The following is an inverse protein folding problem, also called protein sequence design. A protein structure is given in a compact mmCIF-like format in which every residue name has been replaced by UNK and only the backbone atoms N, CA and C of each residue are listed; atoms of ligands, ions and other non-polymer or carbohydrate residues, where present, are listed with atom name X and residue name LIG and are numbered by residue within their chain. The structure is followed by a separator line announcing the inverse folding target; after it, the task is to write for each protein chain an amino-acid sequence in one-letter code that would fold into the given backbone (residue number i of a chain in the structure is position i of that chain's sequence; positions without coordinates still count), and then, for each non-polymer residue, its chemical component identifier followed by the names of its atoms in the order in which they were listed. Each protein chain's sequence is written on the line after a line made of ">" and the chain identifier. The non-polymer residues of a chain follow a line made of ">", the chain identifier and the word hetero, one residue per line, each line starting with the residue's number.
data_IF_607309146624
#
_entry.id   IF_607309146624
#
_cell.length_a   1.000
_cell.length_b   1.000
_cell.length_c   1.000
_cell.angle_alpha   90.00
_cell.angle_beta   90.00
_cell.angle_gamma   90.00
#
_symmetry.space_group_name_H-M   'P 1'
#
loop_
_entity.id
_entity.type
_entity.pdbx_description
1 polymer ?
#
# COMPACT_ATOMS: atom_id res chain seq x y z
N UNK A 1 -3.79 -31.93 17.50
CA UNK A 1 -3.74 -31.08 17.49
C UNK A 1 -4.48 -30.95 16.14
N UNK A 2 -5.16 -29.71 16.71
CA UNK A 2 -6.33 -29.51 15.65
C UNK A 2 -6.07 -28.90 14.28
N UNK A 3 -5.97 -28.78 13.13
CA UNK A 3 -5.32 -28.45 12.04
C UNK A 3 -5.67 -26.87 11.62
N UNK A 4 -4.99 -25.88 12.21
CA UNK A 4 -5.41 -24.82 12.15
C UNK A 4 -5.19 -23.74 10.85
N UNK A 5 -6.42 -24.19 10.63
CA UNK A 5 -6.40 -23.42 8.92
C UNK A 5 -5.74 -22.09 8.22
N UNK A 6 -5.09 -21.82 7.46
CA UNK A 6 -4.22 -20.70 7.22
C UNK A 6 -4.93 -19.64 6.30
N UNK A 7 -6.09 -20.14 6.19
CA UNK A 7 -7.07 -19.09 5.57
C UNK A 7 -8.55 -19.38 5.64
N UNK A 8 -9.63 -18.65 5.17
CA UNK A 8 -10.60 -18.71 5.20
C UNK A 8 -11.15 -18.68 7.07
N UNK A 9 -10.42 -18.15 7.53
CA UNK A 9 -10.46 -18.27 9.46
C UNK A 9 -11.70 -17.40 9.55
N UNK A 10 -12.43 -17.46 10.80
CA UNK A 10 -13.38 -17.07 11.41
C UNK A 10 -13.27 -15.47 11.37
N UNK A 11 -12.71 -14.74 11.95
CA UNK A 11 -12.39 -13.50 11.90
C UNK A 11 -12.02 -12.83 10.17
N UNK A 12 -11.68 -13.86 9.34
CA UNK A 12 -11.49 -13.40 7.74
C UNK A 12 -12.99 -13.08 7.54
N UNK A 13 -14.02 -13.91 8.06
CA UNK A 13 -15.07 -14.33 7.49
C UNK A 13 -16.21 -13.12 7.90
N UNK A 14 -15.96 -13.11 9.08
CA UNK A 14 -16.86 -11.56 9.98
C UNK A 14 -16.26 -10.54 8.85
N UNK A 15 -14.81 -10.26 8.84
CA UNK A 15 -14.89 -8.89 8.52
C UNK A 15 -15.57 -9.01 6.36
N UNK A 16 -15.57 -10.03 5.64
CA UNK A 16 -15.56 -10.08 4.29
C UNK A 16 -17.03 -10.09 4.47
N UNK A 17 -18.06 -10.86 5.07
CA UNK A 17 -19.48 -10.43 5.16
C UNK A 17 -19.84 -9.34 5.21
N UNK A 18 -19.38 -8.40 6.65
CA UNK A 18 -19.77 -7.23 6.97
C UNK A 18 -19.32 -5.92 5.70
N UNK A 19 -18.47 -6.36 5.23
CA UNK A 19 -17.60 -4.94 4.18
C UNK A 19 -18.19 -5.66 3.11
N UNK A 20 -19.10 -6.84 2.88
CA UNK A 20 -19.97 -6.87 1.43
C UNK A 20 -21.02 -6.54 1.42
N UNK A 21 -21.86 -6.45 2.96
CA UNK A 21 -22.92 -6.27 2.88
C UNK A 21 -23.46 -4.98 2.98
N UNK A 22 -21.97 -3.67 3.66
CA UNK A 22 -21.99 -2.64 3.47
C UNK A 22 -21.14 -1.55 1.85
N UNK A 23 -21.58 -2.65 0.93
CA UNK A 23 -21.42 -2.65 -0.51
C UNK A 23 -19.95 -2.44 -0.97
N UNK A 24 -18.82 -2.93 -0.23
CA UNK A 24 -17.46 -2.92 -1.02
C UNK A 24 -17.24 -4.15 -1.46
N UNK A 25 -16.56 -3.49 -2.67
CA UNK A 25 -15.77 -5.25 -3.17
C UNK A 25 -14.11 -4.78 -2.71
N UNK A 26 -13.97 -6.50 -2.86
CA UNK A 26 -12.50 -6.38 -2.98
C UNK A 26 -12.03 -7.93 -3.81
N UNK A 27 -10.68 -7.95 -3.19
CA UNK A 27 -9.97 -9.24 -3.85
C UNK A 27 -9.29 -9.99 -2.42
N UNK A 28 -9.76 -11.45 -2.83
CA UNK A 28 -9.24 -12.11 -1.83
C UNK A 28 -7.56 -12.88 -1.63
N UNK A 29 -6.35 -12.71 -1.02
CA UNK A 29 -5.06 -13.18 -0.50
C UNK A 29 -4.49 -13.20 -2.50
N UNK A 30 -4.43 -12.18 -2.35
CA UNK A 30 -3.96 -11.36 -3.75
C UNK A 30 -2.23 -11.43 -3.37
N UNK A 31 -1.57 -12.22 -4.24
CA UNK A 31 -0.28 -13.36 -4.53
C UNK A 31 0.87 -12.01 -4.91
N UNK A 32 -0.19 -11.24 -5.74
CA UNK A 32 1.16 -9.84 -6.26
C UNK A 32 1.29 -8.93 -5.54
N UNK A 33 0.63 -8.63 -4.16
CA UNK A 33 1.02 -7.59 -3.00
C UNK A 33 1.69 -8.10 -2.47
N UNK A 34 2.94 -7.44 -2.07
CA UNK A 34 3.56 -7.72 -0.57
C UNK A 34 2.59 -8.54 0.86
N UNK A 35 3.59 -9.71 1.35
CA UNK A 35 2.42 -10.09 2.37
C UNK A 35 1.44 -11.09 1.77
N UNK A 36 1.13 -10.48 1.14
CA UNK A 36 -0.46 -11.73 0.46
C UNK A 36 -1.72 -11.08 1.32
N UNK A 37 -2.14 -10.11 1.15
CA UNK A 37 -3.24 -9.84 2.25
C UNK A 37 -4.68 -10.44 1.68
N UNK A 38 -5.18 -10.38 3.11
CA UNK A 38 -6.56 -10.90 3.15
C UNK A 38 -7.88 -10.51 2.27
N UNK A 39 -7.92 -8.93 2.39
CA UNK A 39 -8.17 -8.28 1.43
C UNK A 39 -7.73 -7.13 0.50
N UNK A 40 -8.12 -6.95 -0.64
CA UNK A 40 -7.59 -6.08 -1.25
C UNK A 40 -8.74 -5.07 -1.75
N UNK A 41 -8.54 -3.43 -1.25
CA UNK A 41 -9.32 -2.95 -1.83
C UNK A 41 -9.29 -1.78 -3.11
N UNK A 42 -8.91 -2.21 -4.72
CA UNK A 42 -8.39 -1.18 -5.30
C UNK A 42 -8.69 -0.26 -5.78
N UNK A 43 -10.47 0.26 -5.48
CA UNK A 43 -10.82 1.46 -5.70
C UNK A 43 -10.42 1.87 -4.27
N UNK A 44 -9.95 1.68 -3.24
CA UNK A 44 -9.48 2.42 -1.96
C UNK A 44 -8.11 2.52 -1.93
N UNK A 45 -7.02 1.91 -3.15
CA UNK A 45 -6.28 1.97 -2.80
C UNK A 45 -5.15 1.56 -1.26
N UNK A 46 -6.24 0.69 -1.01
CA UNK A 46 -5.88 -0.29 0.37
C UNK A 46 -5.84 -1.44 0.36
N UNK A 47 -5.09 -2.03 1.89
CA UNK A 47 -5.24 -3.55 1.95
C UNK A 47 -5.59 -3.57 3.44
N UNK A 48 -6.14 -5.28 3.35
CA UNK A 48 -6.13 -5.29 4.79
C UNK A 48 -5.81 -6.82 5.15
N UNK A 49 -4.99 -7.32 6.57
CA UNK A 49 -4.64 -8.09 6.91
C UNK A 49 -5.59 -8.00 8.08
N UNK A 50 -6.02 -9.31 8.48
CA UNK A 50 -6.81 -10.07 9.82
C UNK A 50 -5.62 -10.77 10.33
N UNK A 51 -4.88 -10.47 11.71
CA UNK A 51 -3.87 -10.69 12.27
C UNK A 51 -4.50 -11.72 13.50
N UNK A 52 -4.04 -12.76 13.40
CA UNK A 52 -4.21 -13.66 14.73
C UNK A 52 -3.37 -13.20 15.83
N UNK A 53 -4.08 -12.86 16.68
CA UNK A 53 -3.09 -12.17 17.62
C UNK A 53 -1.86 -12.79 18.92
N UNK A 54 -1.64 -14.30 18.87
CA UNK A 54 -1.11 -14.79 19.11
C UNK A 54 0.36 -15.02 18.23
N UNK A 55 -0.35 -15.14 16.59
CA UNK A 55 0.53 -15.40 15.65
C UNK A 55 1.59 -14.29 15.36
N UNK A 56 0.98 -13.09 15.30
CA UNK A 56 1.55 -11.95 15.06
C UNK A 56 1.81 -10.90 16.25
N UNK A 57 2.10 -11.28 17.53
CA UNK A 57 2.69 -11.03 18.35
C UNK A 57 1.78 -9.50 19.50
N UNK A 58 0.45 -9.65 19.12
CA UNK A 58 -0.57 -8.79 19.62
C UNK A 58 -0.29 -8.21 20.99
N UNK A 59 1.25 -7.39 21.10
CA UNK A 59 1.33 -6.88 22.61
C UNK A 59 -0.21 -6.57 23.56
N UNK A 60 -0.10 -6.65 24.85
CA UNK A 60 -0.78 -6.21 25.85
C UNK A 60 -2.57 -6.96 25.32
N UNK A 61 -2.13 -7.86 24.35
CA UNK A 61 -3.79 -8.48 24.61
C UNK A 61 -3.71 -9.98 25.37
N UNK A 62 -4.72 -10.23 25.78
CA UNK A 62 -5.44 -11.59 26.84
C UNK A 62 -5.20 -12.97 25.94
N UNK A 63 -5.61 -12.54 24.35
CA UNK A 63 -4.89 -13.62 23.23
C UNK A 63 -3.80 -14.04 23.04
N UNK A 64 -2.58 -12.65 23.41
CA UNK A 64 -1.58 -13.53 23.20
C UNK A 64 -0.42 -13.74 24.31
N UNK A 65 -0.40 -15.46 24.62
CA UNK A 65 -0.07 -15.85 25.69
C UNK A 65 0.85 -17.30 24.92
N UNK A 66 2.00 -16.89 25.80
CA UNK A 66 3.22 -17.72 24.96
C UNK A 66 3.06 -18.82 25.77
N UNK A 67 2.84 -20.15 25.04
CA UNK A 67 3.04 -21.85 25.66
C UNK A 67 4.12 -21.64 26.57
N UNK A 68 3.69 -22.14 27.69
CA UNK A 68 4.89 -22.31 28.98
C UNK A 68 5.93 -23.54 28.22
N UNK A 69 5.77 -24.36 27.23
CA UNK A 69 6.74 -25.68 26.39
C UNK A 69 7.67 -24.76 25.21
N UNK A 70 8.35 -25.03 24.77
CA UNK A 70 9.37 -24.55 24.11
C UNK A 70 9.48 -22.92 23.71
N UNK A 71 9.22 -22.03 24.89
CA UNK A 71 9.23 -20.80 24.91
C UNK A 71 9.81 -20.14 23.82
N UNK A 72 11.59 -20.42 23.81
CA UNK A 72 12.56 -19.59 23.11
C UNK A 72 12.25 -20.01 21.26
N UNK A 73 11.54 -21.62 20.59
CA UNK A 73 11.03 -21.54 19.65
C UNK A 73 9.58 -20.95 19.39
N UNK A 74 8.64 -20.60 20.37
CA UNK A 74 7.57 -19.56 19.86
C UNK A 74 8.05 -17.92 19.74
N UNK A 75 8.54 -17.61 20.95
CA UNK A 75 9.22 -16.37 20.80
C UNK A 75 9.95 -16.30 19.22
N UNK A 76 11.22 -16.81 19.14
CA UNK A 76 11.74 -16.38 17.65
C UNK A 76 11.30 -16.99 16.19
N UNK A 77 9.73 -18.16 16.74
CA UNK A 77 8.65 -17.87 15.28
C UNK A 77 7.37 -16.57 15.08
N UNK A 78 7.06 -15.99 16.52
CA UNK A 78 6.56 -14.62 16.37
C UNK A 78 7.59 -13.81 16.04
N UNK A 79 8.31 -13.62 16.36
CA UNK A 79 9.15 -12.33 16.11
C UNK A 79 9.31 -12.65 14.39
N UNK A 80 9.77 -13.63 14.13
CA UNK A 80 10.39 -13.87 12.46
C UNK A 80 8.49 -13.00 11.34
N UNK A 81 7.50 -13.56 12.47
CA UNK A 81 6.29 -13.47 11.65
C UNK A 81 6.25 -11.63 11.55
N UNK A 82 6.62 -11.03 12.49
CA UNK A 82 6.59 -9.93 13.25
C UNK A 82 7.05 -8.81 12.00
N UNK A 83 8.77 -9.18 12.20
CA UNK A 83 10.13 -8.39 10.90
C UNK A 83 8.85 -9.14 9.12
N UNK A 84 8.74 -10.36 9.22
CA UNK A 84 7.67 -10.20 8.07
C UNK A 84 6.64 -9.46 7.41
N UNK A 85 5.48 -9.14 8.65
CA UNK A 85 4.67 -8.24 8.20
C UNK A 85 4.99 -6.76 8.13
N UNK A 86 6.32 -6.14 8.96
CA UNK A 86 6.11 -5.03 8.92
C UNK A 86 7.46 -4.91 7.24
N UNK A 87 8.09 -5.82 7.15
CA UNK A 87 8.76 -6.01 5.30
C UNK A 87 7.61 -5.55 4.76
N UNK A 88 6.69 -6.35 4.73
CA UNK A 88 5.74 -6.45 3.81
C UNK A 88 5.18 -4.95 3.72
N UNK A 89 4.35 -4.29 5.05
CA UNK A 89 3.63 -3.28 5.29
C UNK A 89 4.59 -2.16 4.60
N UNK A 90 5.55 -1.84 4.78
CA UNK A 90 6.79 -0.86 4.00
C UNK A 90 7.19 -1.67 2.88
N UNK A 91 6.87 -2.56 2.10
CA UNK A 91 6.83 -2.81 0.54
C UNK A 91 5.45 -2.17 -0.01
N UNK A 92 4.22 -2.03 0.76
CA UNK A 92 3.11 -1.78 0.38
C UNK A 92 2.67 -0.26 0.37
N UNK A 93 3.66 0.61 1.43
CA UNK A 93 3.58 1.79 1.14
C UNK A 93 4.37 1.99 0.56
N UNK A 94 5.48 2.12 -0.15
CA UNK A 94 6.30 2.49 -1.33
C UNK A 94 5.67 2.14 -2.78
N UNK A 95 4.76 0.93 -2.38
CA UNK A 95 3.71 1.15 -4.01
C UNK A 95 2.40 1.96 -4.08
N UNK A 96 2.55 2.91 -2.97
CA UNK A 96 1.81 3.65 -2.38
C UNK A 96 0.44 3.05 -1.83
N UNK A 97 -0.08 1.94 -1.17
CA UNK A 97 -1.51 1.68 -0.72
C UNK A 97 -1.21 1.45 0.65
N UNK A 98 -2.23 1.90 1.44
CA UNK A 98 -2.73 1.77 2.48
C UNK A 98 -2.68 0.45 3.07
N UNK A 99 -2.14 0.38 4.65
CA UNK A 99 -2.04 -0.72 5.10
C UNK A 99 -3.00 -0.50 6.41
N UNK A 100 -4.21 -1.51 6.45
CA UNK A 100 -5.08 -1.50 7.71
C UNK A 100 -5.13 -2.76 8.14
N UNK A 101 -4.83 -2.76 9.90
CA UNK A 101 -4.39 -4.12 10.04
C UNK A 101 -6.03 -4.77 11.24
N UNK A 102 -6.30 -5.57 11.24
CA UNK A 102 -7.31 -5.77 12.22
C UNK A 102 -6.94 -7.18 12.77
N UNK A 103 -7.06 -7.05 14.29
CA UNK A 103 -6.81 -8.10 14.99
C UNK A 103 -8.08 -8.94 15.55
N UNK A 104 -7.56 -10.43 16.14
CA UNK A 104 -8.55 -11.01 16.50
C UNK A 104 -9.93 -10.96 17.76
N UNK A 105 -8.83 -10.02 18.24
CA UNK A 105 -9.74 -9.86 19.14
C UNK A 105 -10.28 -8.61 19.12
N UNK A 106 -10.62 -8.00 18.13
CA UNK A 106 -11.41 -6.86 18.01
C UNK A 106 -12.17 -7.07 17.33
N UNK A 107 -12.49 -8.32 16.65
CA UNK A 107 -13.80 -9.14 16.26
C UNK A 107 -14.58 -9.73 16.66
N UNK A 108 -14.38 -9.38 18.65
CA UNK A 108 -15.39 -9.81 19.23
C UNK A 108 -17.10 -9.72 18.77
N UNK A 109 -17.71 -10.25 19.28
CA UNK A 109 -19.70 -10.21 19.63
C UNK A 109 -19.67 -8.42 19.73
N UNK A 110 -18.94 -7.94 20.92
CA UNK A 110 -19.16 -6.47 21.63
C UNK A 110 -18.13 -5.68 21.09
N UNK A 111 -17.03 -5.92 20.00
CA UNK A 111 -16.27 -4.73 19.34
C UNK A 111 -17.15 -4.59 18.09
N UNK A 112 -17.11 -5.95 17.44
CA UNK A 112 -17.26 -6.09 15.94
C UNK A 112 -17.83 -4.73 15.31
N UNK A 113 -18.28 -4.52 15.61
CA UNK A 113 -19.23 -3.46 15.17
C UNK A 113 -18.13 -2.33 14.78
N UNK A 114 -18.13 -1.85 16.06
CA UNK A 114 -17.06 -0.53 16.16
C UNK A 114 -15.76 -0.74 15.35
N UNK A 115 -15.23 -1.78 15.34
CA UNK A 115 -14.26 -2.58 14.08
C UNK A 115 -14.33 -2.09 12.51
N UNK A 116 -15.64 -2.52 12.40
CA UNK A 116 -16.47 -2.33 10.91
C UNK A 116 -16.09 -0.66 10.58
N UNK A 117 -16.94 -0.22 11.58
CA UNK A 117 -17.02 1.45 11.66
C UNK A 117 -15.76 1.98 11.43
N UNK A 118 -14.41 1.57 12.16
CA UNK A 118 -13.05 1.82 11.91
C UNK A 118 -12.61 1.62 10.40
N UNK A 119 -12.69 0.39 10.28
CA UNK A 119 -12.16 0.08 9.14
C UNK A 119 -12.93 1.20 7.58
N UNK A 120 -14.17 1.11 7.99
CA UNK A 120 -15.05 1.90 6.50
C UNK A 120 -14.05 3.79 6.67
N UNK A 121 -13.71 3.98 7.98
CA UNK A 121 -12.91 5.32 8.45
C UNK A 121 -11.83 5.28 7.32
N UNK A 122 -11.04 4.16 8.04
CA UNK A 122 -9.54 3.90 7.51
C UNK A 122 -9.49 3.81 5.73
N UNK A 123 -10.95 3.33 5.27
CA UNK A 123 -10.70 3.02 3.59
C UNK A 123 -11.08 4.44 3.03
N UNK A 124 -12.12 5.03 3.66
CA UNK A 124 -12.38 6.59 3.23
C UNK A 124 -10.90 6.96 3.38
N UNK A 125 -10.48 7.44 4.26
CA UNK A 125 -8.84 8.15 4.67
C UNK A 125 -7.95 7.26 3.71
N UNK A 126 -7.81 6.28 3.23
CA UNK A 126 -6.63 5.97 2.25
C UNK A 126 -7.38 6.47 0.75
N UNK A 127 -8.49 6.22 0.38
CA UNK A 127 -9.05 6.79 -0.80
C UNK A 127 -8.53 8.12 -0.87
N UNK A 128 -8.81 9.00 0.15
CA UNK A 128 -8.26 10.56 0.23
C UNK A 128 -7.08 10.51 -0.18
N UNK A 129 -6.42 10.15 0.75
CA UNK A 129 -4.67 9.93 0.42
C UNK A 129 -4.33 9.45 -0.56
N UNK A 130 -4.95 8.87 -1.54
CA UNK A 130 -3.62 8.39 -2.55
C UNK A 130 -4.42 9.04 -4.12
N UNK A 131 -5.89 9.69 -3.80
CA UNK A 131 -6.30 11.29 -4.59
C UNK A 131 -5.09 12.01 -4.77
N UNK A 132 -4.94 12.28 -3.39
CA UNK A 132 -3.97 13.57 -2.88
C UNK A 132 -2.36 13.47 -3.69
N UNK A 133 -2.23 11.78 -3.25
CA UNK A 133 -1.27 11.82 -3.98
C UNK A 133 -1.11 11.37 -5.69
N UNK A 134 -2.02 11.00 -6.48
CA UNK A 134 -2.17 11.09 -7.38
C UNK A 134 -2.46 12.57 -8.05
N UNK A 135 -3.21 13.57 -7.23
CA UNK A 135 -3.01 14.94 -7.65
C UNK A 135 -1.72 15.63 -7.81
N UNK A 136 -0.68 15.10 -6.93
CA UNK A 136 0.50 15.84 -6.49
C UNK A 136 1.41 15.53 -7.77
N UNK A 137 1.44 14.77 -8.06
CA UNK A 137 2.11 13.46 -9.06
C UNK A 137 1.78 14.35 -10.68
N UNK A 138 0.43 14.34 -11.05
CA UNK A 138 -0.18 14.96 -11.88
C UNK A 138 0.60 16.57 -11.97
N UNK A 139 0.14 17.28 -11.06
CA UNK A 139 1.08 18.40 -10.81
C UNK A 139 2.66 18.75 -10.89
N UNK A 140 3.19 17.50 -10.79
CA UNK A 140 4.85 17.32 -10.81
C UNK A 140 5.53 17.01 -12.23
N UNK A 141 4.09 16.27 -13.08
CA UNK A 141 4.31 16.00 -14.04
C UNK A 141 4.13 17.49 -15.29
N UNK A 142 3.22 17.93 -15.14
CA UNK A 142 2.94 19.36 -15.72
C UNK A 142 3.52 20.45 -15.70
N UNK A 143 4.08 20.12 -14.45
CA UNK A 143 5.40 21.76 -14.50
C UNK A 143 6.45 20.63 -14.87
N UNK A 144 7.17 19.69 -15.29
CA UNK A 144 8.32 19.45 -15.70
C UNK A 144 8.00 19.10 -17.27
N UNK A 145 6.72 19.23 -18.08
CA UNK A 145 6.57 19.24 -19.71
C UNK A 145 6.63 20.80 -19.89
N UNK A 146 6.29 21.43 -18.80
CA UNK A 146 6.43 23.09 -18.81
C UNK A 146 7.63 23.36 -18.76
N UNK A 147 8.61 22.91 -18.14
CA UNK A 147 10.08 23.27 -18.17
C UNK A 147 10.94 23.13 -19.45
N UNK A 148 10.36 21.68 -19.87
CA UNK A 148 10.55 21.11 -21.24
C UNK A 148 10.21 21.98 -22.61
N UNK A 149 9.10 22.65 -22.58
CA UNK A 149 8.56 22.95 -23.29
C UNK A 149 9.67 24.79 -23.74
N UNK A 150 9.40 25.56 -22.14
CA UNK A 150 10.50 26.26 -22.10
C UNK A 150 11.49 26.53 -22.54
N UNK A 151 12.46 25.40 -22.20
CA UNK A 151 13.75 24.91 -22.42
C UNK A 151 14.00 24.83 -24.15
N UNK A 152 12.58 24.05 -24.70
CA UNK A 152 12.72 23.95 -26.62
C UNK A 152 12.34 25.58 -27.24
N UNK A 153 11.83 26.59 -26.53
CA UNK A 153 11.58 27.30 -27.27
C UNK A 153 12.59 28.37 -27.23
N UNK A 154 13.56 28.27 -25.86
CA UNK A 154 14.90 29.34 -26.20
C UNK A 154 16.21 28.87 -26.77
N UNK A 155 15.78 27.60 -26.50
CA UNK A 155 17.17 26.56 -28.03
C UNK A 155 16.39 27.40 -29.37
N UNK A 156 15.10 26.73 -29.92
CA UNK A 156 14.91 27.44 -31.12
C UNK A 156 15.57 28.68 -31.16
N UNK A 157 15.00 29.94 -29.90
CA UNK A 157 15.04 31.09 -30.35
C UNK A 157 17.07 31.13 -31.09
N UNK A 158 17.80 30.60 -29.95
CA UNK A 158 19.18 30.62 -30.00
C UNK A 158 19.17 30.04 -31.22
N UNK A 159 19.03 28.91 -31.93
CA UNK A 159 19.34 28.54 -32.97
C UNK A 159 18.78 29.16 -34.07
N UNK A 160 17.54 29.99 -33.93
CA UNK A 160 17.02 31.10 -35.16
C UNK A 160 18.26 32.59 -35.12
N UNK A 161 18.50 32.67 -33.92
CA UNK A 161 19.90 33.93 -33.87
C UNK A 161 21.62 33.89 -34.32
N UNK A 162 21.39 32.38 -33.76
CA UNK A 162 23.22 32.25 -34.44
C UNK A 162 22.74 31.93 -36.30
N UNK A 163 21.71 31.18 -36.58
CA UNK A 163 21.43 30.85 -38.02
C UNK A 163 21.68 32.86 -38.71
N UNK A 164 21.03 33.10 -38.23
CA UNK A 164 20.44 34.63 -38.78
C UNK A 164 22.75 35.17 -38.78
N UNK A 165 22.68 35.01 -37.82
CA UNK A 165 24.75 35.66 -37.43
C UNK A 165 25.69 34.83 -38.43
N UNK A 166 25.59 33.94 -38.41
CA UNK A 166 26.51 32.97 -39.26
C UNK A 166 25.64 32.49 -40.70
N UNK A 167 26.45 32.22 -41.55
CA UNK A 167 25.47 32.21 -42.99
C UNK A 167 26.20 30.49 -43.27
N UNK A 168 25.81 29.34 -41.94
CA UNK A 168 25.80 28.16 -41.92
C UNK A 168 24.97 27.85 -41.02
N UNK A 169 24.06 26.22 -41.25
CA UNK A 169 23.02 26.07 -40.44
C UNK A 169 23.43 25.91 -38.70
N UNK A 170 23.08 26.35 -37.67
CA UNK A 170 23.54 25.47 -36.34
C UNK A 170 22.01 24.65 -36.20
N UNK A 171 22.68 23.51 -35.80
CA UNK A 171 21.59 22.66 -35.24
C UNK A 171 22.27 22.09 -33.82
N UNK A 172 21.00 22.44 -32.84
CA UNK A 172 21.29 21.84 -31.65
C UNK A 172 21.23 20.23 -31.35
N UNK A 173 22.16 19.06 -31.48
CA UNK A 173 21.66 17.98 -31.22
C UNK A 173 21.07 17.77 -29.97
N UNK A 174 19.33 17.06 -30.04
CA UNK A 174 18.53 16.37 -29.21
C UNK A 174 19.45 15.58 -28.69
N UNK A 175 20.26 15.78 -27.12
CA UNK A 175 20.67 14.47 -26.22
C UNK A 175 19.35 13.68 -26.04
N UNK A 176 19.44 12.77 -27.00
CA UNK A 176 18.25 11.47 -26.11
C UNK A 176 18.69 11.34 -24.46
N UNK A 177 18.08 11.30 -24.14
CA UNK A 177 18.22 11.41 -22.20
C UNK A 177 18.16 9.76 -22.41
N UNK A 178 18.69 8.85 -22.60
CA UNK A 178 18.69 7.54 -22.47
C UNK A 178 18.57 7.31 -20.59
N UNK A 179 17.21 7.14 -20.43
CA UNK A 179 17.52 6.60 -19.19
C UNK A 179 16.66 5.05 -19.25
N UNK A 180 17.94 4.43 -18.65
CA UNK A 180 17.79 2.99 -18.44
C UNK A 180 17.00 2.94 -17.51
#
# INVERSE_FOLDING_TARGET
>A
MSRIRSKNTTPEKVVRDALWRKGYRYRLNDRRLPGTPDLVLPKYRAVIFINGCFWHGHKGCSKYVVPKSNVEFWQAKVARNIERDLKSAQMLDTLAWTVITVWECELTMKNREATINRIEDDLRAAKEKYENYCAKRRESREYAREQARKHREILAQVEAELNEQFDFPVHFRRIREEND
#
